data_IF_362722926961
#
_entry.id   IF_362722926961
#
_cell.length_a   1.000
_cell.length_b   1.000
_cell.length_c   1.000
_cell.angle_alpha   90.00
_cell.angle_beta   90.00
_cell.angle_gamma   90.00
#
_symmetry.space_group_name_H-M   'P 1'
#
loop_
_entity.id
_entity.type
_entity.pdbx_description
1 polymer ?
#
# COMPACT_ATOMS: atom_id res chain seq x y z
N UNK A 1 5.26 -32.68 7.24
CA UNK A 1 4.84 -32.09 5.90
C UNK A 1 4.04 -30.79 6.08
N UNK A 2 4.38 -29.72 6.27
CA UNK A 2 3.47 -28.62 6.30
C UNK A 2 3.29 -27.91 5.30
N UNK A 3 2.00 -28.16 4.50
CA UNK A 3 1.42 -27.69 3.92
C UNK A 3 1.48 -26.30 3.78
N UNK A 4 2.20 -24.85 2.72
CA UNK A 4 2.45 -23.84 2.75
C UNK A 4 1.20 -23.63 2.09
N UNK A 5 -0.18 -23.29 3.04
CA UNK A 5 -0.61 -22.58 2.46
C UNK A 5 -0.71 -21.70 1.59
N UNK A 6 -1.16 -21.30 -0.11
CA UNK A 6 -0.45 -20.33 -0.80
C UNK A 6 -0.64 -19.24 -0.44
N UNK A 7 -0.42 -18.25 0.23
CA UNK A 7 -0.23 -17.02 0.28
C UNK A 7 -0.38 -16.03 -0.88
N UNK A 8 -1.47 -15.67 -0.99
CA UNK A 8 -2.25 -15.48 -2.57
C UNK A 8 -2.56 -14.42 -2.65
N UNK A 9 -2.72 -13.57 -2.10
CA UNK A 9 -3.42 -11.67 -1.70
C UNK A 9 -2.10 -10.94 -2.02
N UNK A 10 -1.36 -10.74 -1.21
CA UNK A 10 -0.21 -9.30 -1.29
C UNK A 10 1.30 -9.65 -2.46
N UNK A 11 1.83 -10.78 -2.12
CA UNK A 11 2.89 -11.16 -3.03
C UNK A 11 2.57 -11.37 -4.44
N UNK A 12 1.39 -11.83 -4.66
CA UNK A 12 1.23 -12.29 -6.02
C UNK A 12 0.89 -10.85 -6.31
N UNK A 13 0.22 -9.78 -5.94
CA UNK A 13 -0.20 -8.39 -6.79
C UNK A 13 1.53 -7.59 -7.00
N UNK A 14 2.41 -7.93 -6.06
CA UNK A 14 3.77 -7.29 -5.71
C UNK A 14 4.47 -8.22 -7.15
N UNK A 15 4.04 -9.39 -7.16
CA UNK A 15 4.65 -10.29 -8.24
C UNK A 15 4.25 -9.91 -9.98
N UNK A 16 2.97 -9.37 -9.51
CA UNK A 16 2.33 -8.73 -10.88
C UNK A 16 3.02 -7.39 -11.46
N UNK A 17 3.19 -6.53 -10.79
CA UNK A 17 3.98 -5.58 -10.68
C UNK A 17 5.31 -5.84 -11.47
N UNK A 18 6.49 -6.61 -10.57
CA UNK A 18 7.73 -6.99 -11.07
C UNK A 18 7.42 -7.59 -12.31
N UNK A 19 6.79 -8.36 -12.42
CA UNK A 19 6.70 -8.99 -14.12
C UNK A 19 5.96 -8.07 -14.94
N UNK A 20 5.94 -6.58 -14.77
CA UNK A 20 5.18 -5.51 -16.26
C UNK A 20 6.64 -4.93 -16.20
N UNK A 21 7.53 -4.72 -17.33
CA UNK A 21 8.53 -4.65 -17.82
C UNK A 21 7.80 -2.63 -17.80
N UNK A 22 6.82 -2.40 -17.67
CA UNK A 22 6.57 -0.67 -17.64
C UNK A 22 5.76 -0.01 -16.30
N UNK A 23 6.01 -1.16 -15.06
CA UNK A 23 5.90 -0.83 -13.89
C UNK A 23 7.19 -0.47 -13.12
N UNK A 24 7.24 0.57 -12.12
CA UNK A 24 8.51 1.21 -11.53
C UNK A 24 8.45 0.83 -10.43
N UNK A 25 9.25 0.53 -9.47
CA UNK A 25 9.60 0.27 -8.33
C UNK A 25 10.39 1.21 -7.34
N UNK A 26 9.82 1.74 -6.62
CA UNK A 26 11.28 2.21 -5.66
C UNK A 26 10.56 1.86 -4.24
N UNK A 27 12.08 1.76 -3.59
CA UNK A 27 12.03 1.03 -2.20
C UNK A 27 12.40 2.66 -1.36
N UNK A 28 12.07 3.12 0.08
CA UNK A 28 12.01 4.01 0.74
C UNK A 28 12.31 3.16 2.28
N UNK A 29 13.76 3.23 2.55
CA UNK A 29 14.06 2.96 3.89
C UNK A 29 14.04 3.92 4.71
N UNK A 30 13.75 3.35 5.97
CA UNK A 30 14.00 4.32 7.71
C UNK A 30 14.88 5.34 7.50
N UNK A 31 16.11 5.01 7.02
CA UNK A 31 16.98 6.06 6.88
C UNK A 31 16.88 6.83 5.79
N UNK A 32 16.00 6.50 4.74
CA UNK A 32 15.49 7.67 4.10
C UNK A 32 14.48 8.66 4.28
N UNK A 33 13.87 7.54 4.82
CA UNK A 33 12.69 8.44 5.66
C UNK A 33 12.89 9.21 6.64
N UNK A 34 13.72 8.56 7.46
CA UNK A 34 14.07 9.61 8.70
C UNK A 34 15.05 10.76 8.08
N UNK A 35 15.72 10.90 6.99
CA UNK A 35 16.22 12.45 6.59
C UNK A 35 15.26 12.93 5.75
N UNK A 36 13.91 12.32 5.44
CA UNK A 36 13.13 13.38 4.66
C UNK A 36 12.03 13.58 5.47
N UNK A 37 11.87 13.45 6.60
CA UNK A 37 11.21 13.84 7.90
C UNK A 37 11.86 14.93 8.44
N UNK A 38 13.46 14.86 8.79
CA UNK A 38 13.96 16.13 9.24
C UNK A 38 14.36 17.28 8.18
N UNK A 39 14.19 16.88 6.96
CA UNK A 39 13.99 18.09 5.97
C UNK A 39 12.91 18.48 5.63
N UNK A 40 11.42 17.75 6.43
CA UNK A 40 10.17 18.28 6.22
C UNK A 40 10.29 19.05 7.67
N UNK A 41 10.77 19.20 8.56
CA UNK A 41 10.26 19.95 10.03
C UNK A 41 11.49 20.66 10.08
N UNK A 42 12.47 21.29 8.95
CA UNK A 42 13.55 22.13 9.11
C UNK A 42 13.37 23.26 8.05
N UNK A 43 11.69 23.12 6.96
CA UNK A 43 11.12 23.96 6.31
C UNK A 43 10.09 24.36 6.56
N UNK A 44 9.45 24.42 7.80
CA UNK A 44 8.03 24.76 8.36
C UNK A 44 6.45 23.66 7.59
N UNK A 45 7.24 22.78 6.72
CA UNK A 45 6.37 22.33 6.12
C UNK A 45 5.16 21.04 6.65
N UNK A 46 4.34 20.48 5.98
CA UNK A 46 3.24 19.98 7.35
C UNK A 46 4.08 18.94 8.02
N UNK A 47 4.06 18.75 9.71
CA UNK A 47 4.44 17.72 10.34
C UNK A 47 3.76 16.45 9.58
N UNK A 48 5.70 15.76 9.73
CA UNK A 48 5.27 14.21 9.42
C UNK A 48 4.56 13.18 10.25
N UNK A 49 3.58 12.70 9.54
CA UNK A 49 2.74 11.53 10.80
C UNK A 49 3.69 10.18 11.51
N UNK A 50 3.15 10.56 12.59
CA UNK A 50 3.76 10.14 13.52
C UNK A 50 4.00 8.51 13.39
N UNK A 51 2.99 8.09 12.36
CA UNK A 51 3.56 6.77 12.07
C UNK A 51 4.56 6.10 11.24
N UNK A 52 5.03 6.98 10.47
CA UNK A 52 6.24 7.14 9.69
C UNK A 52 7.54 6.44 10.71
N UNK A 53 7.89 6.93 11.38
CA UNK A 53 8.52 6.27 12.39
C UNK A 53 8.82 5.03 13.01
N UNK A 54 7.39 4.10 12.56
CA UNK A 54 7.42 2.83 12.75
C UNK A 54 7.50 2.03 11.71
N UNK A 55 7.52 2.61 10.29
CA UNK A 55 7.95 2.16 9.51
C UNK A 55 9.69 1.91 8.96
N UNK A 56 9.66 0.63 8.85
CA UNK A 56 10.97 -0.04 8.24
C UNK A 56 11.58 0.59 7.18
N UNK A 57 10.80 -0.24 6.24
CA UNK A 57 10.40 0.20 4.66
C UNK A 57 8.97 0.68 3.80
N UNK A 58 9.08 1.19 3.05
CA UNK A 58 8.45 1.75 2.52
C UNK A 58 8.73 0.92 1.09
N UNK A 59 7.61 0.37 0.09
CA UNK A 59 7.59 0.00 -1.00
C UNK A 59 6.70 0.77 -2.17
N UNK A 60 6.81 1.50 -3.54
CA UNK A 60 5.94 2.10 -3.98
C UNK A 60 5.90 1.48 -5.47
N UNK A 61 4.81 0.83 -5.89
CA UNK A 61 4.79 0.51 -7.20
C UNK A 61 4.27 1.21 -8.16
N UNK A 62 3.98 1.82 -8.97
CA UNK A 62 3.34 2.81 -10.26
C UNK A 62 3.43 1.86 -11.83
N UNK A 63 1.90 2.00 -12.04
CA UNK A 63 2.19 1.53 -13.45
C UNK A 63 1.46 2.61 -14.19
N UNK A 64 1.80 3.51 -14.69
CA UNK A 64 0.98 4.88 -15.06
C UNK A 64 0.74 4.53 -16.76
N UNK A 65 -0.25 5.14 -17.91
CA UNK A 65 -0.64 5.35 -18.87
C UNK A 65 -1.42 3.86 -19.09
N UNK A 66 -1.48 2.61 -18.59
CA UNK A 66 -1.53 1.36 -18.84
C UNK A 66 -2.83 1.36 -19.72
N UNK A 67 -2.43 0.76 -21.27
CA UNK A 67 -3.22 0.83 -21.85
C UNK A 67 -3.97 -0.62 -22.45
N UNK A 68 -5.23 -1.32 -22.45
CA UNK A 68 -5.74 -2.92 -22.57
C UNK A 68 -5.21 -3.74 -21.50
N UNK A 69 -4.01 -4.83 -22.31
CA UNK A 69 -3.72 -5.75 -21.56
C UNK A 69 -2.53 -5.32 -20.53
N UNK A 70 -1.88 -4.39 -20.64
CA UNK A 70 -1.16 -4.00 -19.40
C UNK A 70 -1.34 -4.13 -18.26
N UNK A 71 -2.22 -3.78 -17.54
CA UNK A 71 -2.70 -4.10 -15.92
C UNK A 71 -3.07 -5.40 -15.74
N UNK A 72 -3.57 -5.87 -16.75
CA UNK A 72 -4.52 -7.22 -16.73
C UNK A 72 -4.12 -8.16 -16.01
N UNK A 73 -3.18 -7.99 -15.63
CA UNK A 73 -2.45 -9.07 -14.30
C UNK A 73 -3.00 -8.56 -13.09
N UNK A 74 -2.26 -6.91 -13.36
CA UNK A 74 -2.22 -6.53 -11.95
C UNK A 74 -3.88 -5.83 -11.10
N UNK A 75 -4.53 -5.91 -12.20
CA UNK A 75 -6.06 -5.66 -11.96
C UNK A 75 -7.00 -7.12 -11.92
N UNK A 76 -6.64 -8.06 -12.06
CA UNK A 76 -7.10 -9.35 -11.93
C UNK A 76 -6.57 -10.12 -10.25
N UNK A 77 -5.51 -9.47 -9.89
CA UNK A 77 -4.91 -10.08 -8.71
C UNK A 77 -5.90 -9.10 -7.96
N UNK A 78 -5.92 -7.80 -8.10
CA UNK A 78 -5.94 -6.65 -6.98
C UNK A 78 -7.90 -7.04 -7.14
N UNK A 79 -8.57 -7.72 -8.12
CA UNK A 79 -10.45 -8.21 -7.88
C UNK A 79 -10.63 -9.17 -7.14
N UNK A 80 -9.01 -10.03 -7.70
CA UNK A 80 -9.34 -11.50 -7.02
C UNK A 80 -8.87 -11.26 -5.69
N UNK A 81 -8.10 -10.21 -5.07
CA UNK A 81 -7.87 -10.24 -3.62
C UNK A 81 -8.86 -10.93 -2.76
N UNK A 82 -8.36 -11.80 -2.08
CA UNK A 82 -9.48 -11.64 -0.80
C UNK A 82 -8.88 -11.73 0.80
N UNK A 83 -9.41 -11.42 1.70
CA UNK A 83 -9.09 -11.63 3.13
C UNK A 83 -8.14 -13.05 3.63
N UNK A 84 -7.09 -13.14 4.35
CA UNK A 84 -6.39 -14.26 4.38
C UNK A 84 -5.09 -14.41 5.04
N UNK A 85 -4.59 -15.39 5.49
CA UNK A 85 -3.15 -15.50 5.97
C UNK A 85 -2.88 -13.88 6.50
N UNK A 86 -3.26 -13.65 7.43
CA UNK A 86 -3.38 -12.52 8.61
C UNK A 86 -3.40 -11.27 8.07
N UNK A 87 -3.61 -11.30 6.45
CA UNK A 87 -4.30 -10.41 5.83
C UNK A 87 -5.74 -9.92 6.15
N UNK A 88 -6.18 -8.52 6.48
CA UNK A 88 -7.56 -8.00 6.40
C UNK A 88 -7.80 -7.16 5.83
N UNK A 89 -9.12 -6.56 5.36
CA UNK A 89 -9.69 -5.62 4.09
C UNK A 89 -9.83 -4.30 5.40
N UNK A 90 -9.30 -3.10 5.27
CA UNK A 90 -10.01 -2.11 5.88
C UNK A 90 -10.90 -1.47 5.50
N UNK A 91 -10.41 -0.77 3.97
CA UNK A 91 -11.10 -0.14 3.64
C UNK A 91 -10.83 -0.56 2.01
N UNK A 92 -12.27 -0.61 1.41
CA UNK A 92 -12.37 -0.95 -0.01
C UNK A 92 -13.67 0.10 -0.40
N UNK A 93 -13.06 1.07 -1.00
CA UNK A 93 -14.21 2.22 -2.06
C UNK A 93 -13.91 1.35 -3.58
N UNK A 94 -15.06 1.39 -4.34
CA UNK A 94 -14.94 1.06 -5.51
C UNK A 94 -15.96 1.91 -6.07
N UNK A 95 -15.58 3.08 -6.82
CA UNK A 95 -16.43 3.78 -7.40
C UNK A 95 -15.96 3.87 -8.81
N UNK A 96 -16.55 4.14 -10.00
CA UNK A 96 -16.98 4.08 -11.61
C UNK A 96 -15.24 4.55 -12.07
N UNK A 97 -14.59 5.48 -11.28
CA UNK A 97 -13.46 5.78 -11.68
C UNK A 97 -12.16 5.95 -10.82
N UNK A 98 -12.50 5.60 -9.63
CA UNK A 98 -11.43 5.26 -8.04
C UNK A 98 -11.53 4.14 -7.61
N UNK A 99 -10.93 3.57 -7.62
CA UNK A 99 -10.76 1.75 -6.92
C UNK A 99 -9.46 2.13 -5.81
N UNK A 100 -9.92 2.11 -4.58
CA UNK A 100 -8.95 2.19 -3.90
C UNK A 100 -9.36 1.43 -2.58
N UNK A 101 -8.33 0.25 -2.02
CA UNK A 101 -8.31 -0.98 -1.26
C UNK A 101 -7.40 -0.66 -0.04
N UNK A 102 -7.31 -0.48 0.78
CA UNK A 102 -6.53 -0.66 2.06
C UNK A 102 -6.21 -2.31 2.72
N UNK A 103 -5.05 -3.22 3.03
CA UNK A 103 -5.52 -3.70 3.38
C UNK A 103 -3.65 -4.10 4.50
N UNK A 104 -4.13 -4.92 5.47
CA UNK A 104 -3.16 -5.09 6.37
C UNK A 104 -2.60 -6.30 6.57
N UNK A 105 -2.05 -6.93 7.36
CA UNK A 105 -1.53 -7.88 8.10
C UNK A 105 -1.43 -7.48 9.34
N UNK A 106 -2.08 -8.45 10.37
CA UNK A 106 -2.15 -8.82 11.39
C UNK A 106 -1.20 -9.99 12.31
N UNK A 107 -0.13 -9.57 12.81
CA UNK A 107 0.60 -10.78 14.06
C UNK A 107 0.06 -10.42 15.19
N UNK A 108 -0.98 -11.22 15.84
CA UNK A 108 -0.97 -11.03 17.18
C UNK A 108 -1.95 -9.89 17.33
N UNK A 109 -1.51 -8.73 18.09
CA UNK A 109 -1.47 -7.33 18.53
C UNK A 109 -0.61 -6.46 18.14
N UNK A 110 0.36 -6.44 16.74
CA UNK A 110 1.26 -5.57 15.86
C UNK A 110 0.49 -5.86 14.52
N UNK A 111 0.49 -4.83 13.78
CA UNK A 111 0.57 -4.83 12.10
C UNK A 111 1.64 -5.10 11.98
N UNK A 112 2.19 -5.74 11.23
CA UNK A 112 3.74 -5.95 10.46
C UNK A 112 3.33 -5.93 8.89
N UNK A 113 2.49 -5.21 8.52
CA UNK A 113 2.43 -4.34 6.85
C UNK A 113 1.05 -4.31 6.44
N UNK A 114 1.15 -2.82 5.60
CA UNK A 114 0.17 -2.92 5.51
C UNK A 114 0.21 -2.36 3.81
N UNK A 115 -0.87 -2.74 3.16
CA UNK A 115 -0.80 -2.01 1.31
C UNK A 115 -1.99 -1.31 0.97
N UNK A 116 -1.60 -0.01 0.34
CA UNK A 116 -2.62 0.68 -0.18
C UNK A 116 -2.15 0.54 -1.62
N UNK A 117 -3.71 0.10 -1.93
CA UNK A 117 -3.74 -0.03 -3.62
C UNK A 117 -4.98 1.41 -3.85
N UNK A 118 -4.48 2.05 -4.63
CA UNK A 118 -5.36 3.00 -5.74
C UNK A 118 -5.24 3.03 -7.09
N UNK A 119 -6.16 2.63 -8.21
CA UNK A 119 -6.40 2.47 -9.38
C UNK A 119 -7.73 3.60 -9.72
N UNK A 120 -7.49 4.35 -11.08
CA UNK A 120 -7.99 4.73 -11.99
C UNK A 120 -8.12 3.90 -13.42
N UNK A 121 -8.56 5.08 -14.42
CA UNK A 121 -8.87 3.98 -15.59
C UNK A 121 -7.41 4.23 -16.08
N UNK A 122 -6.00 4.60 -15.89
CA UNK A 122 -5.26 4.20 -16.81
C UNK A 122 -3.90 4.51 -15.29
N UNK A 123 -3.64 4.54 -14.38
CA UNK A 123 -2.97 4.30 -13.76
C UNK A 123 -3.42 3.49 -12.31
N UNK A 124 -1.95 2.40 -12.14
CA UNK A 124 -2.15 1.75 -10.71
C UNK A 124 -1.11 1.86 -9.65
N UNK A 125 -1.44 2.70 -8.59
CA UNK A 125 -0.57 2.64 -7.41
C UNK A 125 -0.83 1.69 -5.97
N UNK A 126 0.24 0.99 -6.06
CA UNK A 126 0.44 0.34 -4.74
C UNK A 126 1.62 0.68 -3.71
N UNK A 127 0.95 1.01 -3.03
CA UNK A 127 1.91 1.48 -1.31
C UNK A 127 1.93 0.29 0.01
N UNK A 128 3.29 -0.16 -0.03
CA UNK A 128 3.20 -1.30 0.30
C UNK A 128 4.59 -0.80 1.96
N UNK A 129 3.60 -0.91 2.94
CA UNK A 129 4.64 -0.31 4.79
C UNK A 129 4.87 -1.87 5.30
N UNK A 130 6.43 -1.62 5.59
CA UNK A 130 6.48 -2.75 6.33
C UNK A 130 6.93 -2.15 7.72
N UNK A 131 6.74 -2.53 9.12
CA UNK A 131 7.07 -2.08 10.17
C UNK A 131 6.29 -3.04 11.18
N UNK A 132 6.43 -2.36 12.31
CA UNK A 132 5.82 -2.40 13.70
C UNK A 132 4.50 -1.64 14.05
N UNK A 133 3.50 -1.70 13.30
CA UNK A 133 2.66 -0.58 13.58
C UNK A 133 1.72 -1.10 14.72
N UNK A 134 1.10 -0.30 14.97
CA UNK A 134 -0.18 -0.17 16.13
C UNK A 134 -1.32 0.04 15.10
N UNK A 135 -2.87 0.11 16.20
CA UNK A 135 -3.75 0.20 15.96
C UNK A 135 -3.98 1.71 15.79
N UNK A 136 -3.60 2.44 16.39
CA UNK A 136 -3.99 3.72 16.11
C UNK A 136 -2.66 4.44 14.89
N UNK A 137 -1.42 3.69 14.73
CA UNK A 137 -0.98 4.18 13.48
C UNK A 137 -2.04 3.91 12.12
N UNK A 138 -3.03 2.50 12.21
CA UNK A 138 -3.42 2.22 11.43
C UNK A 138 -4.49 2.92 10.75
N UNK A 139 -4.98 3.58 12.04
CA UNK A 139 -6.40 4.44 12.32
C UNK A 139 -6.07 5.80 11.53
N UNK A 140 -4.31 6.15 11.88
CA UNK A 140 -3.96 7.63 11.50
C UNK A 140 -4.09 7.27 10.24
N UNK A 141 -3.40 6.15 9.53
CA UNK A 141 -3.10 5.70 7.65
C UNK A 141 -4.53 5.92 7.40
N UNK A 142 -5.85 5.38 8.02
CA UNK A 142 -7.47 5.60 7.52
C UNK A 142 -7.79 6.76 7.14
N UNK A 143 -7.35 7.72 8.22
CA UNK A 143 -7.92 8.75 8.39
C UNK A 143 -6.99 10.25 7.70
N UNK A 144 -5.95 9.79 7.23
CA UNK A 144 -5.09 10.56 6.45
C UNK A 144 -5.43 10.22 4.70
N UNK A 145 -5.96 9.37 4.65
CA UNK A 145 -6.92 8.97 2.95
C UNK A 145 -8.01 9.16 2.78
N UNK A 146 -9.34 8.72 4.07
CA UNK A 146 -10.68 9.65 3.97
C UNK A 146 -10.23 10.80 3.99
N UNK A 147 -9.13 11.84 4.73
CA UNK A 147 -9.67 13.17 4.56
C UNK A 147 -9.64 13.79 2.98
N UNK A 148 -8.60 12.85 2.31
CA UNK A 148 -8.64 13.26 0.55
C UNK A 148 -9.75 13.24 -0.04
N UNK A 149 -10.44 12.16 0.44
CA UNK A 149 -12.21 11.73 -0.28
C UNK A 149 -12.66 12.21 -0.04
N UNK A 150 -13.11 13.03 1.14
CA UNK A 150 -14.46 14.25 1.18
C UNK A 150 -13.79 15.69 0.57
N UNK A 151 -13.09 15.75 -0.09
CA UNK A 151 -12.28 17.19 -0.13
C UNK A 151 -12.42 17.45 -1.85
N UNK A 152 -13.57 15.83 -2.58
CA UNK A 152 -13.33 16.44 -3.84
C UNK A 152 -14.72 16.51 -4.22
#
# INVERSE_FOLDING_TARGET
>A
MVAFANAQNLDKLVKAFQGNAKAEHHTITKEMMGMMAAQADSSSQKKVPGFIQRIEKMDVFTLEDYQGKDAGGIIKEMEGYKDGNGFETLISVNNDKDHVRIVAHKEGNAVSEVAIIVRDEKDVVLVRFVGNLNMDDLQSIVNEQKGKFQKQ
#
